data_IF_010363839859
#
_entry.id   IF_010363839859
#
_cell.length_a   1.000
_cell.length_b   1.000
_cell.length_c   1.000
_cell.angle_alpha   90.00
_cell.angle_beta   90.00
_cell.angle_gamma   90.00
#
_symmetry.space_group_name_H-M   'P 1'
#
loop_
_entity.id
_entity.type
_entity.pdbx_description
1 polymer ?
2 water ?
#
# COMPACT_ATOMS: atom_id res chain seq x y z
N UNK A 5 -9.98 19.42 8.94
CA UNK A 5 -10.16 20.70 8.24
C UNK A 5 -10.44 20.43 6.77
N UNK A 6 -9.96 19.28 6.30
CA UNK A 6 -10.12 18.83 4.92
C UNK A 6 -9.29 19.65 3.94
N UNK A 7 -8.26 20.34 4.45
CA UNK A 7 -7.31 21.02 3.58
C UNK A 7 -6.45 20.00 2.87
N UNK A 8 -6.29 20.17 1.57
CA UNK A 8 -5.50 19.31 0.73
C UNK A 8 -4.16 19.98 0.44
N UNK A 9 -3.07 19.25 0.62
CA UNK A 9 -1.77 19.80 0.33
C UNK A 9 -1.02 18.80 -0.54
N UNK A 10 -0.23 19.32 -1.48
CA UNK A 10 0.65 18.48 -2.30
C UNK A 10 2.01 18.42 -1.63
N UNK A 11 2.47 17.21 -1.32
CA UNK A 11 3.75 17.07 -0.63
C UNK A 11 4.88 17.42 -1.60
N UNK A 12 5.94 18.08 -1.12
CA UNK A 12 6.97 18.63 -2.03
C UNK A 12 7.99 17.61 -2.51
N UNK A 13 7.52 16.47 -2.98
CA UNK A 13 8.39 15.54 -3.69
C UNK A 13 8.85 16.17 -5.00
N UNK A 14 10.01 15.74 -5.46
CA UNK A 14 10.61 16.23 -6.69
C UNK A 14 10.79 15.10 -7.70
N UNK A 15 10.26 15.32 -8.90
CA UNK A 15 10.56 14.44 -10.01
C UNK A 15 9.95 13.07 -9.95
N UNK A 16 8.77 12.93 -9.35
CA UNK A 16 8.15 11.61 -9.35
C UNK A 16 7.69 11.26 -10.77
N UNK A 17 7.57 9.96 -11.03
CA UNK A 17 7.23 9.47 -12.37
C UNK A 17 6.36 8.23 -12.17
N UNK A 18 5.05 8.39 -12.25
CA UNK A 18 4.08 7.35 -11.95
C UNK A 18 4.28 6.74 -10.56
N UNK A 19 4.24 7.54 -9.50
CA UNK A 19 4.33 6.99 -8.14
C UNK A 19 3.14 6.07 -7.88
N UNK A 20 3.43 4.96 -7.19
CA UNK A 20 2.46 3.90 -6.96
C UNK A 20 2.29 3.74 -5.46
N UNK A 21 2.98 2.79 -4.84
CA UNK A 21 2.76 2.53 -3.43
C UNK A 21 3.27 3.66 -2.55
N UNK A 22 2.65 3.78 -1.39
CA UNK A 22 3.17 4.72 -0.41
C UNK A 22 2.92 4.18 1.00
N UNK A 23 3.72 4.70 1.92
CA UNK A 23 3.65 4.31 3.31
C UNK A 23 4.01 5.52 4.13
N UNK A 24 3.53 5.55 5.37
CA UNK A 24 3.89 6.63 6.29
C UNK A 24 4.32 5.99 7.59
N UNK A 25 5.42 6.48 8.17
CA UNK A 25 5.88 5.87 9.42
C UNK A 25 5.37 6.63 10.64
N UNK A 26 5.81 6.17 11.83
CA UNK A 26 5.30 6.72 13.08
C UNK A 26 5.78 8.14 13.34
N UNK A 27 6.84 8.57 12.67
CA UNK A 27 7.32 9.94 12.72
C UNK A 27 6.72 10.83 11.64
N UNK A 28 5.85 10.30 10.80
CA UNK A 28 5.23 11.09 9.75
C UNK A 28 6.00 11.16 8.45
N UNK A 29 7.09 10.41 8.32
CA UNK A 29 7.82 10.39 7.05
C UNK A 29 7.03 9.59 6.02
N UNK A 30 6.99 10.08 4.78
CA UNK A 30 6.21 9.46 3.72
C UNK A 30 7.18 8.81 2.73
N UNK A 31 6.94 7.54 2.41
CA UNK A 31 7.78 6.75 1.51
C UNK A 31 6.96 6.47 0.25
N UNK A 32 7.57 6.63 -0.92
CA UNK A 32 6.84 6.43 -2.17
C UNK A 32 7.63 5.50 -3.07
N UNK A 33 6.94 4.51 -3.65
CA UNK A 33 7.51 3.68 -4.70
C UNK A 33 7.37 4.47 -5.99
N UNK A 34 8.47 5.10 -6.39
CA UNK A 34 8.48 5.96 -7.57
C UNK A 34 8.76 5.05 -8.75
N UNK A 35 7.70 4.38 -9.19
CA UNK A 35 7.86 3.23 -10.08
C UNK A 35 8.62 3.59 -11.34
N UNK A 36 8.25 4.70 -11.99
CA UNK A 36 8.88 5.09 -13.25
C UNK A 36 10.35 5.41 -13.13
N UNK A 37 10.84 5.68 -11.92
CA UNK A 37 12.26 5.99 -11.70
C UNK A 37 13.01 4.86 -10.97
N UNK A 38 12.40 3.69 -10.82
CA UNK A 38 13.02 2.53 -10.19
C UNK A 38 13.65 2.87 -8.85
N UNK A 39 12.91 3.60 -8.02
CA UNK A 39 13.49 4.05 -6.76
C UNK A 39 12.39 4.21 -5.73
N UNK A 40 12.81 4.22 -4.47
CA UNK A 40 11.92 4.52 -3.36
C UNK A 40 12.43 5.79 -2.71
N UNK A 41 11.54 6.76 -2.51
CA UNK A 41 11.90 8.09 -2.00
C UNK A 41 11.18 8.32 -0.69
N UNK A 42 11.87 8.95 0.27
CA UNK A 42 11.34 9.25 1.59
C UNK A 42 11.35 10.75 1.83
N UNK A 43 10.25 11.29 2.38
CA UNK A 43 10.16 12.71 2.70
C UNK A 43 9.74 12.86 4.16
N UNK A 44 10.63 13.39 5.00
CA UNK A 44 10.26 13.57 6.40
C UNK A 44 9.22 14.67 6.51
N UNK A 45 8.40 14.58 7.57
CA UNK A 45 7.29 15.51 7.76
C UNK A 45 7.79 16.95 7.84
N UNK A 46 7.22 17.81 6.99
CA UNK A 46 7.58 19.22 6.97
C UNK A 46 8.88 19.52 6.29
N UNK A 47 9.55 18.52 5.72
CA UNK A 47 10.88 18.70 5.16
C UNK A 47 10.82 19.22 3.73
N UNK A 48 11.93 19.84 3.31
CA UNK A 48 12.20 20.18 1.92
C UNK A 48 13.31 19.29 1.36
N UNK A 49 13.46 18.10 1.93
CA UNK A 49 14.51 17.16 1.54
C UNK A 49 13.87 15.81 1.31
N UNK A 50 14.12 15.22 0.13
CA UNK A 50 13.69 13.85 -0.11
C UNK A 50 14.93 12.96 -0.20
N UNK A 51 14.82 11.76 0.34
CA UNK A 51 15.94 10.85 0.39
C UNK A 51 15.67 9.67 -0.53
N UNK A 52 16.62 9.34 -1.41
CA UNK A 52 16.53 8.13 -2.20
C UNK A 52 17.10 7.00 -1.36
N UNK A 53 16.25 5.98 -1.07
CA UNK A 53 16.75 4.90 -0.23
C UNK A 53 17.67 4.00 -1.04
N UNK A 54 18.69 3.42 -0.40
CA UNK A 54 19.73 2.66 -1.13
C UNK A 54 19.31 1.22 -1.46
N UNK A 55 18.13 1.08 -2.02
CA UNK A 55 17.80 -0.14 -2.75
C UNK A 55 18.62 -0.16 -4.02
N UNK A 56 18.95 -1.36 -4.48
CA UNK A 56 19.72 -1.49 -5.70
C UNK A 56 19.01 -2.44 -6.67
N UNK A 57 19.08 -2.10 -7.95
CA UNK A 57 18.56 -2.98 -8.99
C UNK A 57 17.07 -3.14 -9.04
N UNK A 58 16.31 -2.12 -8.64
CA UNK A 58 14.86 -2.26 -8.71
C UNK A 58 14.40 -2.15 -10.16
N UNK A 59 13.26 -2.79 -10.44
CA UNK A 59 12.65 -2.73 -11.76
C UNK A 59 11.15 -2.58 -11.59
N UNK A 60 10.67 -1.35 -11.76
CA UNK A 60 9.25 -1.00 -11.68
C UNK A 60 8.68 -1.38 -10.33
N UNK A 61 9.27 -0.91 -9.22
CA UNK A 61 8.74 -1.26 -7.90
C UNK A 61 7.38 -0.65 -7.68
N UNK A 62 6.51 -1.40 -7.04
CA UNK A 62 5.15 -0.94 -6.93
C UNK A 62 4.73 -0.67 -5.50
N UNK A 63 5.12 -1.51 -4.56
CA UNK A 63 4.63 -1.42 -3.19
C UNK A 63 5.76 -1.07 -2.23
N UNK A 64 5.42 -0.33 -1.18
CA UNK A 64 6.39 -0.04 -0.13
C UNK A 64 5.69 -0.14 1.23
N UNK A 65 6.40 -0.67 2.21
CA UNK A 65 5.92 -0.75 3.59
C UNK A 65 7.07 -0.47 4.55
N UNK A 66 6.73 0.03 5.73
CA UNK A 66 7.74 0.37 6.73
C UNK A 66 7.27 -0.19 8.07
N UNK A 67 8.16 -0.87 8.78
CA UNK A 67 7.73 -1.48 10.04
C UNK A 67 8.06 -0.55 11.22
N UNK A 68 7.67 -0.96 12.43
CA UNK A 68 7.87 -0.10 13.60
C UNK A 68 9.33 0.16 13.92
N UNK A 69 10.23 -0.70 13.47
CA UNK A 69 11.65 -0.49 13.68
C UNK A 69 12.31 0.35 12.60
N UNK A 70 11.56 0.75 11.58
CA UNK A 70 12.09 1.58 10.52
C UNK A 70 12.61 0.81 9.32
N UNK A 71 12.59 -0.52 9.37
CA UNK A 71 12.95 -1.30 8.18
C UNK A 71 11.97 -1.02 7.07
N UNK A 72 12.48 -0.97 5.84
CA UNK A 72 11.67 -0.63 4.68
C UNK A 72 11.62 -1.83 3.75
N UNK A 73 10.44 -2.11 3.20
CA UNK A 73 10.22 -3.28 2.37
C UNK A 73 9.63 -2.82 1.05
N UNK A 74 10.10 -3.36 -0.06
CA UNK A 74 9.55 -2.97 -1.37
C UNK A 74 9.25 -4.21 -2.19
N UNK A 75 8.14 -4.19 -2.93
CA UNK A 75 7.91 -5.21 -3.95
C UNK A 75 8.60 -4.75 -5.22
N UNK A 76 9.63 -5.49 -5.63
CA UNK A 76 10.36 -5.22 -6.90
C UNK A 76 9.58 -5.99 -7.96
N UNK A 77 8.44 -5.46 -8.36
CA UNK A 77 7.48 -6.20 -9.19
C UNK A 77 8.07 -6.92 -10.41
N UNK A 78 8.80 -6.20 -11.25
CA UNK A 78 9.24 -6.83 -12.53
C UNK A 78 10.39 -7.81 -12.27
N UNK A 79 11.01 -7.79 -11.09
CA UNK A 79 11.97 -8.81 -10.74
C UNK A 79 11.37 -9.92 -9.86
N UNK A 80 10.04 -9.89 -9.67
CA UNK A 80 9.34 -10.95 -8.92
C UNK A 80 9.96 -11.22 -7.55
N UNK A 81 10.27 -10.16 -6.84
CA UNK A 81 10.92 -10.34 -5.54
C UNK A 81 10.53 -9.24 -4.56
N UNK A 82 10.77 -9.52 -3.28
CA UNK A 82 10.49 -8.53 -2.22
C UNK A 82 11.83 -8.26 -1.54
N UNK A 83 12.20 -6.99 -1.42
CA UNK A 83 13.52 -6.66 -0.83
C UNK A 83 13.35 -5.82 0.43
N UNK A 84 14.23 -6.05 1.40
CA UNK A 84 14.14 -5.34 2.70
C UNK A 84 15.42 -4.54 2.90
N UNK A 85 15.26 -3.34 3.40
CA UNK A 85 16.44 -2.51 3.71
C UNK A 85 16.48 -2.34 5.23
N UNK A 86 17.59 -2.75 5.83
CA UNK A 86 17.85 -2.63 7.29
C UNK A 86 17.84 -4.03 7.89
N UNK B 6 21.25 -0.32 6.19
CA UNK B 6 21.38 -0.08 4.76
C UNK B 6 21.82 -1.33 4.00
N UNK B 7 21.77 -2.48 4.68
CA UNK B 7 22.00 -3.76 4.04
C UNK B 7 20.68 -4.24 3.44
N UNK B 8 20.72 -4.63 2.16
CA UNK B 8 19.55 -5.12 1.44
C UNK B 8 19.49 -6.63 1.54
N UNK B 9 18.30 -7.18 1.79
CA UNK B 9 18.13 -8.63 1.76
C UNK B 9 16.93 -8.94 0.88
N UNK B 10 17.02 -10.02 0.12
CA UNK B 10 15.86 -10.50 -0.64
C UNK B 10 15.14 -11.52 0.22
N UNK B 11 13.84 -11.30 0.44
CA UNK B 11 13.13 -12.18 1.35
C UNK B 11 12.76 -13.47 0.63
N UNK B 12 12.76 -14.60 1.33
CA UNK B 12 12.63 -15.91 0.67
C UNK B 12 11.20 -16.32 0.33
N UNK B 13 10.46 -15.39 -0.30
CA UNK B 13 9.25 -15.79 -1.01
C UNK B 13 9.59 -16.74 -2.17
N UNK B 14 8.58 -17.48 -2.62
CA UNK B 14 8.73 -18.47 -3.69
C UNK B 14 7.70 -18.23 -4.79
N UNK B 15 8.16 -18.21 -6.03
CA UNK B 15 7.24 -18.27 -7.15
C UNK B 15 6.34 -17.06 -7.32
N UNK B 16 6.83 -15.89 -6.90
CA UNK B 16 6.02 -14.66 -7.08
C UNK B 16 5.86 -14.35 -8.57
N UNK B 17 4.73 -13.74 -8.91
CA UNK B 17 4.43 -13.36 -10.31
C UNK B 17 3.80 -11.97 -10.26
N UNK B 18 4.59 -10.95 -10.52
CA UNK B 18 4.12 -9.54 -10.43
C UNK B 18 3.61 -9.23 -9.03
N UNK B 19 4.46 -9.33 -7.99
CA UNK B 19 4.05 -8.94 -6.65
C UNK B 19 3.73 -7.44 -6.62
N UNK B 20 2.64 -7.05 -5.95
CA UNK B 20 2.21 -5.68 -6.01
C UNK B 20 2.17 -5.14 -4.59
N UNK B 21 1.02 -5.12 -3.95
CA UNK B 21 0.95 -4.54 -2.62
C UNK B 21 1.65 -5.38 -1.58
N UNK B 22 2.14 -4.72 -0.52
CA UNK B 22 2.67 -5.48 0.59
C UNK B 22 2.38 -4.72 1.87
N UNK B 23 2.41 -5.46 2.96
CA UNK B 23 2.21 -4.91 4.29
C UNK B 23 3.12 -5.64 5.26
N UNK B 24 3.43 -4.98 6.37
CA UNK B 24 4.19 -5.61 7.44
C UNK B 24 3.47 -5.37 8.77
N UNK B 25 3.31 -6.43 9.56
CA UNK B 25 2.58 -6.30 10.81
C UNK B 25 3.52 -5.99 11.98
N UNK B 26 2.94 -5.86 13.18
CA UNK B 26 3.72 -5.47 14.38
C UNK B 26 4.79 -6.49 14.74
N UNK B 27 4.67 -7.71 14.22
CA UNK B 27 5.63 -8.79 14.57
C UNK B 27 6.59 -9.03 13.40
N UNK B 28 6.56 -8.15 12.39
CA UNK B 28 7.54 -8.27 11.31
C UNK B 28 7.14 -9.24 10.22
N UNK B 29 5.93 -9.79 10.30
CA UNK B 29 5.53 -10.64 9.19
C UNK B 29 5.19 -9.80 7.97
N UNK B 30 5.57 -10.29 6.80
CA UNK B 30 5.40 -9.55 5.55
C UNK B 30 4.35 -10.25 4.70
N UNK B 31 3.36 -9.46 4.25
CA UNK B 31 2.22 -9.95 3.47
C UNK B 31 2.33 -9.38 2.07
N UNK B 32 2.15 -10.22 1.04
CA UNK B 32 2.32 -9.76 -0.34
C UNK B 32 1.12 -10.15 -1.18
N UNK B 33 0.63 -9.18 -1.95
CA UNK B 33 -0.41 -9.48 -2.94
C UNK B 33 0.31 -9.99 -4.20
N UNK B 34 0.35 -11.30 -4.39
CA UNK B 34 1.05 -11.92 -5.54
C UNK B 34 0.06 -11.87 -6.69
N UNK B 35 -0.10 -10.70 -7.28
CA UNK B 35 -1.19 -10.48 -8.25
C UNK B 35 -1.24 -11.52 -9.36
N UNK B 36 -0.11 -11.77 -9.98
CA UNK B 36 -0.18 -12.66 -11.12
C UNK B 36 -0.57 -14.08 -10.77
N UNK B 37 -0.49 -14.45 -9.50
CA UNK B 37 -0.91 -15.77 -9.01
C UNK B 37 -2.22 -15.73 -8.25
N UNK B 38 -2.88 -14.58 -8.20
CA UNK B 38 -4.22 -14.45 -7.59
C UNK B 38 -4.25 -14.98 -6.16
N UNK B 39 -3.25 -14.57 -5.38
CA UNK B 39 -3.13 -15.07 -4.03
C UNK B 39 -2.41 -14.03 -3.18
N UNK B 40 -2.55 -14.18 -1.87
CA UNK B 40 -1.82 -13.36 -0.90
C UNK B 40 -0.95 -14.31 -0.10
N UNK B 41 0.35 -14.04 -0.04
CA UNK B 41 1.29 -14.90 0.68
C UNK B 41 1.86 -14.12 1.86
N UNK B 42 2.37 -14.86 2.83
CA UNK B 42 2.85 -14.28 4.09
C UNK B 42 4.15 -14.96 4.47
N UNK B 43 5.15 -14.16 4.82
CA UNK B 43 6.40 -14.71 5.35
C UNK B 43 6.60 -14.14 6.75
N UNK B 44 6.49 -14.99 7.77
CA UNK B 44 6.77 -14.56 9.13
C UNK B 44 8.24 -14.21 9.28
N UNK B 45 8.57 -13.33 10.24
CA UNK B 45 9.94 -12.93 10.43
C UNK B 45 10.77 -14.16 10.77
N UNK B 46 11.84 -14.38 10.00
CA UNK B 46 12.70 -15.52 10.22
C UNK B 46 12.26 -16.81 9.54
N UNK B 47 11.07 -16.84 8.95
CA UNK B 47 10.61 -18.05 8.30
C UNK B 47 11.26 -18.20 6.94
N UNK B 48 11.36 -19.45 6.48
CA UNK B 48 11.97 -19.75 5.19
C UNK B 48 10.95 -20.11 4.12
N UNK B 49 9.71 -20.41 4.50
CA UNK B 49 8.70 -20.83 3.55
C UNK B 49 7.46 -19.99 3.78
N UNK B 50 6.97 -19.36 2.72
CA UNK B 50 5.76 -18.55 2.88
C UNK B 50 4.56 -19.45 3.18
N UNK B 51 3.53 -18.83 3.77
CA UNK B 51 2.21 -19.43 3.77
C UNK B 51 1.35 -18.72 2.73
N UNK B 52 0.32 -19.42 2.27
CA UNK B 52 -0.67 -18.87 1.34
C UNK B 52 -1.93 -18.65 2.14
N UNK B 53 -2.38 -17.40 2.20
CA UNK B 53 -3.53 -17.12 3.04
C UNK B 53 -4.80 -17.66 2.39
N UNK B 54 -5.74 -18.17 3.18
CA UNK B 54 -6.89 -18.91 2.64
C UNK B 54 -8.03 -18.00 2.14
N UNK B 55 -7.66 -16.98 1.37
CA UNK B 55 -8.65 -16.27 0.57
C UNK B 55 -9.20 -17.16 -0.52
N UNK B 56 -10.43 -16.89 -0.93
CA UNK B 56 -11.05 -17.60 -2.03
C UNK B 56 -11.50 -16.61 -3.10
N UNK B 57 -11.27 -16.99 -4.35
CA UNK B 57 -11.85 -16.28 -5.48
C UNK B 57 -11.18 -15.00 -5.88
N UNK B 58 -9.94 -14.76 -5.44
CA UNK B 58 -9.23 -13.53 -5.80
C UNK B 58 -8.94 -13.51 -7.29
N UNK B 59 -8.93 -12.31 -7.83
CA UNK B 59 -8.60 -12.13 -9.25
C UNK B 59 -7.86 -10.81 -9.39
N UNK B 60 -6.55 -10.89 -9.66
CA UNK B 60 -5.67 -9.72 -9.74
C UNK B 60 -5.72 -8.91 -8.46
N UNK B 61 -5.53 -9.54 -7.30
CA UNK B 61 -5.49 -8.78 -6.05
C UNK B 61 -4.28 -7.84 -6.06
N UNK B 62 -4.50 -6.61 -5.60
CA UNK B 62 -3.50 -5.56 -5.72
C UNK B 62 -2.94 -5.10 -4.39
N UNK B 63 -3.81 -4.78 -3.45
CA UNK B 63 -3.40 -4.17 -2.21
C UNK B 63 -3.65 -5.11 -1.04
N UNK B 64 -2.78 -5.02 -0.03
CA UNK B 64 -2.98 -5.76 1.19
C UNK B 64 -2.71 -4.84 2.38
N UNK B 65 -3.49 -5.01 3.43
CA UNK B 65 -3.25 -4.30 4.69
C UNK B 65 -3.59 -5.20 5.85
N UNK B 66 -2.96 -4.91 6.99
CA UNK B 66 -3.12 -5.72 8.19
C UNK B 66 -3.35 -4.77 9.36
N UNK B 67 -4.40 -5.03 10.12
CA UNK B 67 -4.74 -4.24 11.28
C UNK B 67 -4.03 -4.75 12.55
N UNK B 68 -4.23 -4.00 13.65
CA UNK B 68 -3.55 -4.29 14.90
C UNK B 68 -3.95 -5.62 15.51
N UNK B 69 -5.13 -6.12 15.18
CA UNK B 69 -5.56 -7.42 15.69
C UNK B 69 -5.16 -8.56 14.75
N UNK B 70 -4.46 -8.26 13.67
CA UNK B 70 -3.99 -9.29 12.76
C UNK B 70 -4.94 -9.61 11.63
N UNK B 71 -6.07 -8.92 11.52
CA UNK B 71 -6.95 -9.16 10.38
C UNK B 71 -6.29 -8.67 9.10
N UNK B 72 -6.51 -9.39 8.02
CA UNK B 72 -5.85 -9.10 6.74
C UNK B 72 -6.92 -8.65 5.75
N UNK B 73 -6.65 -7.56 5.02
CA UNK B 73 -7.61 -6.97 4.10
C UNK B 73 -6.97 -6.93 2.73
N UNK B 74 -7.73 -7.21 1.68
CA UNK B 74 -7.13 -7.25 0.33
C UNK B 74 -8.09 -6.57 -0.63
N UNK B 75 -7.52 -5.81 -1.57
CA UNK B 75 -8.34 -5.26 -2.68
C UNK B 75 -8.36 -6.28 -3.81
N UNK B 76 -9.51 -6.91 -4.03
CA UNK B 76 -9.67 -7.93 -5.11
C UNK B 76 -10.05 -7.13 -6.34
N UNK B 77 -9.07 -6.52 -6.97
CA UNK B 77 -9.33 -5.51 -8.01
C UNK B 77 -10.32 -5.93 -9.09
N UNK B 78 -10.11 -7.09 -9.69
CA UNK B 78 -10.95 -7.39 -10.84
C UNK B 78 -12.34 -7.85 -10.43
N UNK B 79 -12.56 -8.08 -9.15
CA UNK B 79 -13.89 -8.37 -8.63
C UNK B 79 -14.51 -7.15 -7.92
N UNK B 80 -13.85 -6.00 -8.00
CA UNK B 80 -14.37 -4.74 -7.47
C UNK B 80 -14.84 -4.88 -6.03
N UNK B 81 -14.02 -5.52 -5.22
CA UNK B 81 -14.43 -5.75 -3.84
C UNK B 81 -13.22 -5.75 -2.94
N UNK B 82 -13.48 -5.54 -1.65
CA UNK B 82 -12.45 -5.65 -0.60
C UNK B 82 -12.81 -6.83 0.27
N UNK B 83 -11.84 -7.72 0.52
CA UNK B 83 -12.12 -8.92 1.31
C UNK B 83 -11.30 -8.89 2.58
N UNK B 84 -11.88 -9.40 3.65
CA UNK B 84 -11.27 -9.43 4.97
C UNK B 84 -11.13 -10.88 5.41
N UNK B 85 -9.96 -11.23 5.91
CA UNK B 85 -9.75 -12.50 6.57
C UNK B 85 -9.57 -12.29 8.07
N UNK C 7 -12.07 -17.14 8.10
CA UNK C 7 -13.39 -16.50 7.87
C UNK C 7 -13.23 -15.35 6.86
N UNK C 8 -13.58 -15.58 5.60
CA UNK C 8 -13.49 -14.51 4.56
C UNK C 8 -14.82 -13.74 4.50
N UNK C 9 -14.74 -12.42 4.63
CA UNK C 9 -15.93 -11.57 4.54
C UNK C 9 -15.70 -10.51 3.46
N UNK C 10 -16.75 -10.14 2.75
CA UNK C 10 -16.67 -9.05 1.77
C UNK C 10 -17.15 -7.78 2.44
N UNK C 11 -16.33 -6.75 2.45
CA UNK C 11 -16.71 -5.52 3.15
C UNK C 11 -17.75 -4.75 2.35
N UNK C 12 -18.70 -4.07 3.03
CA UNK C 12 -19.81 -3.46 2.27
C UNK C 12 -19.48 -2.10 1.65
N UNK C 13 -18.43 -2.06 0.85
CA UNK C 13 -18.23 -0.92 -0.04
C UNK C 13 -19.27 -0.94 -1.15
N UNK C 14 -19.32 0.15 -1.90
CA UNK C 14 -20.39 0.41 -2.86
C UNK C 14 -19.78 0.88 -4.18
N UNK C 15 -20.00 0.13 -5.25
CA UNK C 15 -19.67 0.64 -6.57
C UNK C 15 -18.20 0.88 -6.81
N UNK C 16 -17.35 0.05 -6.22
CA UNK C 16 -15.92 0.16 -6.50
C UNK C 16 -15.66 -0.16 -7.97
N UNK C 17 -14.58 0.42 -8.48
CA UNK C 17 -14.23 0.35 -9.90
C UNK C 17 -12.72 0.22 -9.92
N UNK C 18 -12.24 -1.03 -9.92
CA UNK C 18 -10.82 -1.35 -9.85
C UNK C 18 -10.16 -0.72 -8.63
N UNK C 19 -10.55 -1.14 -7.44
CA UNK C 19 -9.89 -0.67 -6.23
C UNK C 19 -8.46 -1.16 -6.17
N UNK C 20 -7.55 -0.27 -5.77
CA UNK C 20 -6.15 -0.66 -5.78
C UNK C 20 -5.60 -0.52 -4.36
N UNK C 21 -5.06 0.64 -4.01
CA UNK C 21 -4.47 0.71 -2.68
C UNK C 21 -5.47 0.63 -1.55
N UNK C 22 -5.05 0.11 -0.42
CA UNK C 22 -5.93 0.16 0.77
C UNK C 22 -5.10 0.32 2.04
N UNK C 23 -5.75 0.86 3.04
CA UNK C 23 -5.10 1.06 4.34
C UNK C 23 -6.16 0.85 5.42
N UNK C 24 -5.69 0.55 6.63
CA UNK C 24 -6.61 0.43 7.75
C UNK C 24 -6.03 1.21 8.92
N UNK C 25 -6.87 2.01 9.57
CA UNK C 25 -6.38 2.84 10.67
C UNK C 25 -6.58 2.11 12.00
N UNK C 26 -6.21 2.79 13.09
CA UNK C 26 -6.30 2.20 14.45
C UNK C 26 -7.74 1.96 14.87
N UNK C 27 -8.69 2.64 14.27
CA UNK C 27 -10.11 2.50 14.66
C UNK C 27 -10.79 1.46 13.78
N UNK C 28 -10.03 0.84 12.88
CA UNK C 28 -10.60 -0.22 12.05
C UNK C 28 -11.28 0.33 10.80
N UNK C 29 -11.10 1.62 10.52
CA UNK C 29 -11.67 2.11 9.29
C UNK C 29 -10.78 1.70 8.13
N UNK C 30 -11.40 1.35 7.02
CA UNK C 30 -10.68 0.86 5.85
C UNK C 30 -10.78 1.91 4.75
N UNK C 31 -9.64 2.22 4.15
CA UNK C 31 -9.53 3.28 3.15
C UNK C 31 -9.12 2.63 1.85
N UNK C 32 -9.75 3.02 0.74
CA UNK C 32 -9.49 2.38 -0.53
C UNK C 32 -9.27 3.43 -1.60
N UNK C 33 -8.19 3.30 -2.36
CA UNK C 33 -7.99 4.09 -3.57
C UNK C 33 -8.83 3.45 -4.66
N UNK C 34 -10.00 4.04 -4.93
CA UNK C 34 -10.95 3.50 -5.89
C UNK C 34 -10.56 4.05 -7.26
N UNK C 35 -9.52 3.41 -7.83
CA UNK C 35 -8.78 3.98 -8.95
C UNK C 35 -9.68 4.37 -10.12
N UNK C 36 -10.56 3.48 -10.55
CA UNK C 36 -11.36 3.75 -11.72
C UNK C 36 -12.39 4.87 -11.53
N UNK C 37 -12.66 5.25 -10.28
CA UNK C 37 -13.58 6.34 -9.96
C UNK C 37 -12.85 7.60 -9.49
N UNK C 38 -11.52 7.63 -9.58
CA UNK C 38 -10.73 8.81 -9.21
C UNK C 38 -11.08 9.36 -7.83
N UNK C 39 -11.16 8.46 -6.85
CA UNK C 39 -11.62 8.86 -5.53
C UNK C 39 -11.02 7.92 -4.51
N UNK C 40 -11.00 8.38 -3.26
CA UNK C 40 -10.62 7.58 -2.10
C UNK C 40 -11.85 7.43 -1.22
N UNK C 41 -12.18 6.19 -0.88
CA UNK C 41 -13.36 6.00 -0.04
C UNK C 41 -12.94 5.40 1.29
N UNK C 42 -13.75 5.65 2.32
CA UNK C 42 -13.47 5.21 3.67
C UNK C 42 -14.69 4.51 4.23
N UNK C 43 -14.50 3.34 4.82
CA UNK C 43 -15.59 2.61 5.47
C UNK C 43 -15.23 2.40 6.94
N UNK C 44 -15.98 3.06 7.83
CA UNK C 44 -15.77 2.85 9.25
C UNK C 44 -16.12 1.42 9.65
N UNK C 45 -15.47 0.95 10.72
CA UNK C 45 -15.72 -0.41 11.22
C UNK C 45 -17.20 -0.57 11.56
N UNK C 46 -17.84 -1.58 10.96
CA UNK C 46 -19.23 -1.87 11.22
C UNK C 46 -20.22 -1.10 10.38
N UNK C 47 -19.76 -0.14 9.58
CA UNK C 47 -20.67 0.69 8.80
C UNK C 47 -21.01 0.03 7.47
N UNK C 48 -22.18 0.37 6.95
CA UNK C 48 -22.59 -0.11 5.63
C UNK C 48 -22.59 1.00 4.59
N UNK C 49 -22.25 2.23 4.96
CA UNK C 49 -22.18 3.35 4.03
C UNK C 49 -20.77 3.88 3.96
N UNK C 50 -20.17 3.83 2.78
CA UNK C 50 -18.82 4.34 2.69
C UNK C 50 -18.87 5.86 2.52
N UNK C 51 -17.73 6.49 2.75
CA UNK C 51 -17.64 7.94 2.67
C UNK C 51 -16.60 8.27 1.61
N UNK C 52 -16.93 9.14 0.66
CA UNK C 52 -15.94 9.60 -0.32
C UNK C 52 -15.21 10.79 0.31
N UNK C 53 -13.89 10.64 0.46
CA UNK C 53 -13.12 11.67 1.11
C UNK C 53 -12.97 12.88 0.18
N UNK C 54 -12.79 14.09 0.75
CA UNK C 54 -12.76 15.33 -0.03
C UNK C 54 -11.40 15.66 -0.69
N UNK C 55 -10.80 14.66 -1.33
CA UNK C 55 -9.73 14.96 -2.26
C UNK C 55 -10.34 15.56 -3.52
N UNK C 56 -9.56 16.37 -4.23
CA UNK C 56 -10.01 16.88 -5.51
C UNK C 56 -8.91 16.71 -6.55
N UNK C 57 -9.31 16.55 -7.80
CA UNK C 57 -8.36 16.53 -8.90
C UNK C 57 -7.52 15.28 -9.05
N UNK C 58 -7.94 14.16 -8.47
CA UNK C 58 -7.19 12.92 -8.60
C UNK C 58 -7.34 12.35 -10.00
N UNK C 59 -6.27 11.72 -10.50
CA UNK C 59 -6.27 11.06 -11.80
C UNK C 59 -5.61 9.69 -11.61
N UNK C 60 -6.45 8.64 -11.52
CA UNK C 60 -6.00 7.25 -11.34
C UNK C 60 -5.18 7.09 -10.07
N UNK C 61 -5.74 7.42 -8.91
CA UNK C 61 -4.98 7.28 -7.66
C UNK C 61 -4.73 5.81 -7.36
N UNK C 62 -3.51 5.50 -6.94
CA UNK C 62 -3.08 4.10 -6.75
C UNK C 62 -2.86 3.68 -5.31
N UNK C 63 -2.23 4.51 -4.48
CA UNK C 63 -1.86 4.12 -3.13
C UNK C 63 -2.54 5.01 -2.14
N UNK C 64 -2.87 4.44 -0.99
CA UNK C 64 -3.39 5.21 0.12
C UNK C 64 -2.70 4.78 1.41
N UNK C 65 -2.42 5.74 2.29
CA UNK C 65 -1.82 5.50 3.59
C UNK C 65 -2.46 6.45 4.60
N UNK C 66 -2.46 6.04 5.87
CA UNK C 66 -3.07 6.83 6.93
C UNK C 66 -2.11 6.86 8.11
N UNK C 67 -1.82 8.05 8.63
CA UNK C 67 -0.89 8.13 9.73
C UNK C 67 -1.63 8.08 11.08
N UNK C 68 -0.85 8.16 12.15
CA UNK C 68 -1.38 7.92 13.48
C UNK C 68 -2.29 9.04 13.94
N UNK C 69 -2.19 10.22 13.34
CA UNK C 69 -3.08 11.33 13.67
C UNK C 69 -4.28 11.40 12.75
N UNK C 70 -4.42 10.46 11.80
CA UNK C 70 -5.58 10.40 10.94
C UNK C 70 -5.43 11.08 9.61
N UNK C 71 -4.30 11.73 9.33
CA UNK C 71 -4.08 12.30 8.02
C UNK C 71 -4.04 11.19 6.96
N UNK C 72 -4.59 11.48 5.79
CA UNK C 72 -4.72 10.49 4.73
C UNK C 72 -3.84 10.95 3.57
N UNK C 73 -3.04 10.03 3.04
CA UNK C 73 -2.12 10.34 1.96
C UNK C 73 -2.46 9.47 0.77
N UNK C 74 -2.43 10.05 -0.43
CA UNK C 74 -2.75 9.29 -1.65
C UNK C 74 -1.68 9.57 -2.70
N UNK C 75 -1.27 8.53 -3.43
CA UNK C 75 -0.45 8.72 -4.62
C UNK C 75 -1.40 9.00 -5.78
N UNK C 76 -1.32 10.23 -6.29
CA UNK C 76 -2.13 10.67 -7.41
C UNK C 76 -1.33 10.36 -8.68
N UNK C 77 -1.39 9.09 -9.09
CA UNK C 77 -0.36 8.52 -9.97
C UNK C 77 -0.21 9.29 -11.29
N UNK C 78 -1.32 9.57 -11.96
CA UNK C 78 -1.21 10.17 -13.28
C UNK C 78 -0.93 11.67 -13.21
N UNK C 79 -0.93 12.27 -12.02
CA UNK C 79 -0.50 13.63 -11.82
C UNK C 79 0.86 13.70 -11.14
N UNK C 80 1.54 12.56 -11.00
CA UNK C 80 2.93 12.50 -10.50
C UNK C 80 3.09 13.26 -9.18
N UNK C 81 2.16 13.04 -8.26
CA UNK C 81 2.21 13.80 -7.02
C UNK C 81 1.62 12.97 -5.90
N UNK C 82 1.93 13.39 -4.69
CA UNK C 82 1.39 12.79 -3.48
C UNK C 82 0.59 13.87 -2.76
N UNK C 83 -0.66 13.57 -2.42
CA UNK C 83 -1.56 14.52 -1.80
C UNK C 83 -1.90 14.07 -0.39
N UNK C 84 -1.92 15.04 0.53
CA UNK C 84 -2.25 14.78 1.94
C UNK C 84 -3.54 15.52 2.29
N UNK C 85 -4.43 14.82 2.98
CA UNK C 85 -5.67 15.46 3.46
C UNK C 85 -5.57 15.51 4.98
N UNK C 86 -5.67 16.71 5.55
CA UNK C 86 -5.59 16.85 7.02
C UNK C 86 -6.97 17.21 7.58
#
# INVERSE_FOLDING_TARGET
GSHMSNNQTVLPFDGLNYPEGLAVDTQGAVYVADRGNNRVVKLAAGSKTQTVLPFTGLNDPDGVAVDNSGNVYVTDTDNNRVVKLE
GSHMSNNQTVLPFDGLNYPEGLAVDTQGAVYVADRGNNRVVKLAAGSKTQTVLPFTGLNDPDGVAVDNSGNVYVTDTDNNRVVKLE
GSHMSNNQTVLPFDGLNYPEGLAVDTQGAVYVADRGNNRVVKLAAGSKTQTVLPFTGLNDPDGVAVDNSGNVYVTDTDNNRVVKLE
#
